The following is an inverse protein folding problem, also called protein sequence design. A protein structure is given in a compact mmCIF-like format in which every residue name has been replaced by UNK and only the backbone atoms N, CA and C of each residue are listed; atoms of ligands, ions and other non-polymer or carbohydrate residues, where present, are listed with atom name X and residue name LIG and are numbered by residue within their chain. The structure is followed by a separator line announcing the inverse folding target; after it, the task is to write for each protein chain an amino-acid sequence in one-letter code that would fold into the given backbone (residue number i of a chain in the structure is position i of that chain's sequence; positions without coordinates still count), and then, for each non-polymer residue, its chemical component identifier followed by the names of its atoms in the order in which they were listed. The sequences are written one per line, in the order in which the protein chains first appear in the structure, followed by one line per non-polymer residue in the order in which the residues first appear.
data_IF_443728060870
#
_entry.id   IF_443728060870
#
_cell.length_a   1.000
_cell.length_b   1.000
_cell.length_c   1.000
_cell.angle_alpha   90.00
_cell.angle_beta   90.00
_cell.angle_gamma   90.00
#
_symmetry.space_group_name_H-M   'P 1'
#
loop_
_entity.id
_entity.type
_entity.pdbx_description
1 polymer ?
#
# COMPACT_ATOMS: atom_id res chain seq x y z
N UNK A 1 5.15 -10.51 10.31
CA UNK A 1 3.76 -10.67 10.68
C UNK A 1 3.24 -9.14 11.44
N UNK A 2 2.47 -8.68 11.10
CA UNK A 2 2.16 -6.89 10.98
C UNK A 2 0.86 -7.10 12.24
N UNK A 3 0.56 -8.24 12.44
CA UNK A 3 -0.40 -8.11 14.31
C UNK A 3 0.02 -8.62 14.93
N UNK A 4 1.42 -9.92 15.10
CA UNK A 4 1.75 -10.04 16.29
C UNK A 4 2.02 -9.21 17.43
N UNK A 5 2.13 -8.19 17.92
CA UNK A 5 2.59 -7.30 18.72
C UNK A 5 1.11 -6.39 19.22
N UNK A 6 0.08 -6.30 18.04
CA UNK A 6 -1.47 -5.93 18.28
C UNK A 6 -2.11 -6.34 19.63
N UNK A 7 -2.11 -7.09 20.30
CA UNK A 7 -2.69 -7.80 21.32
C UNK A 7 -2.03 -7.02 22.61
N UNK A 8 -2.30 -6.95 23.63
CA UNK A 8 -1.71 -6.41 24.89
C UNK A 8 -1.56 -4.79 24.89
N UNK A 9 0.17 -4.23 26.23
CA UNK A 9 0.17 -3.12 26.43
C UNK A 9 0.74 -2.38 25.34
N UNK A 10 1.62 -3.07 24.64
CA UNK A 10 2.67 -2.48 23.17
C UNK A 10 1.35 -2.56 22.01
N UNK A 11 1.61 -1.08 21.98
CA UNK A 11 1.20 -0.51 20.87
C UNK A 11 2.51 -1.03 19.87
N UNK A 12 2.19 -1.49 18.10
CA UNK A 12 2.74 -1.40 17.14
C UNK A 12 2.60 -2.69 16.70
N UNK A 13 2.25 -2.97 15.44
CA UNK A 13 2.20 -4.26 14.38
C UNK A 13 3.21 -5.13 14.10
N UNK A 14 4.95 -4.20 14.26
CA UNK A 14 5.83 -5.22 13.76
C UNK A 14 6.98 -5.66 15.17
N UNK A 15 7.04 -4.39 16.00
CA UNK A 15 7.76 -4.53 17.33
C UNK A 15 9.69 -4.19 16.70
N UNK A 16 10.08 -3.96 17.44
CA UNK A 16 11.43 -3.52 17.22
C UNK A 16 12.44 -4.51 16.31
N UNK A 17 12.28 -5.55 16.74
CA UNK A 17 12.98 -6.66 15.79
C UNK A 17 12.77 -6.45 14.19
N UNK A 18 11.26 -6.30 13.49
CA UNK A 18 10.72 -6.98 12.94
C UNK A 18 10.83 -5.16 11.93
N UNK A 19 10.94 -4.41 12.60
CA UNK A 19 10.54 -2.93 12.09
C UNK A 19 12.22 -2.43 11.70
N UNK A 20 13.49 -2.70 12.06
CA UNK A 20 14.39 -2.82 11.69
C UNK A 20 14.98 -4.33 10.98
N UNK A 21 14.56 -5.05 10.66
CA UNK A 21 14.84 -6.46 9.60
C UNK A 21 14.08 -5.70 8.15
N UNK A 22 13.30 -4.78 8.55
CA UNK A 22 12.46 -4.36 7.52
C UNK A 22 13.11 -3.07 6.69
N UNK A 23 13.57 -1.89 7.55
CA UNK A 23 14.61 -0.98 7.13
C UNK A 23 15.70 -1.71 6.11
N UNK A 24 16.46 -2.75 7.30
CA UNK A 24 17.30 -2.99 6.28
C UNK A 24 17.40 -3.94 5.24
N UNK A 25 16.10 -4.71 4.84
CA UNK A 25 15.79 -5.14 3.63
C UNK A 25 15.68 -3.60 2.71
N UNK A 26 14.95 -2.89 3.48
CA UNK A 26 14.79 -1.79 2.54
C UNK A 26 16.02 -1.01 1.37
N UNK A 27 17.10 -1.07 2.72
CA UNK A 27 18.00 -0.75 2.38
C UNK A 27 18.95 -1.27 1.01
N UNK A 28 19.13 -2.79 1.34
CA UNK A 28 19.41 -3.69 1.10
C UNK A 28 18.71 -3.99 -0.66
N UNK A 29 17.97 -3.86 -0.77
CA UNK A 29 17.05 -4.20 -1.92
C UNK A 29 17.58 -3.16 -3.10
N UNK A 30 18.08 -4.39 -4.04
CA UNK A 30 18.47 -3.99 -5.97
C UNK A 30 17.91 -3.86 -7.09
N UNK A 31 16.21 -4.13 -6.30
CA UNK A 31 15.05 -4.37 -7.77
C UNK A 31 15.00 -2.61 -7.53
N UNK A 32 13.99 -3.03 -9.00
CA UNK A 32 14.27 -1.28 -9.55
C UNK A 32 12.79 -0.84 -8.81
N UNK A 33 11.97 -1.91 -8.61
CA UNK A 33 10.79 -1.04 -7.49
C UNK A 33 10.97 -2.39 -6.19
N UNK A 34 10.17 -1.98 -5.14
CA UNK A 34 9.73 -2.47 -3.43
C UNK A 34 8.61 -2.42 -3.48
N UNK A 35 8.04 -3.82 -3.47
CA UNK A 35 6.58 -3.85 -2.86
C UNK A 35 6.54 -4.44 -1.77
N UNK A 36 6.11 -3.35 -0.61
CA UNK A 36 5.72 -3.90 0.85
C UNK A 36 4.15 -4.50 1.04
N UNK A 37 4.21 -5.60 1.20
CA UNK A 37 2.88 -6.45 1.40
C UNK A 37 2.41 -6.43 3.12
N UNK A 38 1.50 -6.23 3.21
CA UNK A 38 0.52 -6.22 4.19
C UNK A 38 -1.00 -6.37 4.79
N UNK A 39 -1.08 -7.33 5.40
CA UNK A 39 -2.80 -7.89 5.72
C UNK A 39 -3.52 -6.77 6.63
N UNK A 40 -3.10 -5.52 6.17
CA UNK A 40 -3.93 -4.49 6.91
C UNK A 40 -3.40 -3.32 6.27
N UNK A 41 -4.44 -2.06 5.53
CA UNK A 41 -4.55 -1.03 5.12
C UNK A 41 -3.46 -0.35 5.84
N UNK A 42 -2.28 0.50 5.28
CA UNK A 42 -1.57 1.61 5.46
C UNK A 42 -2.71 2.87 5.50
N UNK A 43 -3.62 3.41 5.28
CA UNK A 43 -4.61 3.98 5.54
C UNK A 43 -5.57 3.97 6.41
N UNK A 44 -6.16 4.39 7.09
CA UNK A 44 -7.19 4.37 7.61
C UNK A 44 -8.70 4.81 7.16
N UNK A 45 -8.56 5.06 5.51
CA UNK A 45 -10.02 6.10 5.28
C UNK A 45 -11.06 5.20 5.14
N UNK A 46 -10.93 3.82 5.18
CA UNK A 46 -12.32 3.14 4.97
C UNK A 46 -12.54 2.31 6.02
N UNK A 47 -11.76 2.26 7.22
CA UNK A 47 -12.04 1.55 8.30
C UNK A 47 -12.68 2.47 9.26
N UNK A 48 -13.88 2.23 10.34
CA UNK A 48 -13.63 2.36 11.10
C UNK A 48 -13.00 2.26 12.24
N UNK A 49 -11.28 2.11 11.71
CA UNK A 49 -10.40 2.82 12.66
C UNK A 49 -10.35 1.60 13.69
N UNK A 50 -10.25 0.58 13.23
CA UNK A 50 -9.67 -0.80 14.55
C UNK A 50 -8.94 -1.39 13.74
N UNK A 51 -8.34 -1.87 12.04
CA UNK A 51 -7.44 -2.25 11.48
C UNK A 51 -6.98 -1.85 10.32
N UNK A 52 -6.12 -0.62 10.84
CA UNK A 52 -5.08 -0.54 10.04
C UNK A 52 -4.05 0.73 10.16
N UNK A 53 -3.05 0.44 9.90
CA UNK A 53 -1.82 1.06 10.28
C UNK A 53 -1.75 2.74 10.78
N UNK A 54 -2.68 3.03 10.34
CA UNK A 54 -3.03 4.86 10.04
C UNK A 54 -3.97 5.04 11.38
N UNK A 55 -4.37 4.09 11.92
CA UNK A 55 -5.47 4.41 13.18
C UNK A 55 -4.75 3.52 14.15
N UNK A 56 -4.15 2.59 14.12
CA UNK A 56 -3.78 1.43 15.16
C UNK A 56 -2.38 1.56 15.62
N UNK A 57 -1.25 1.93 14.64
CA UNK A 57 -0.06 1.99 14.83
C UNK A 57 0.42 3.27 14.04
N UNK A 58 -0.11 4.76 13.64
CA UNK A 58 0.27 5.78 12.82
C UNK A 58 1.32 5.83 13.11
N UNK A 59 2.06 6.14 14.58
CA UNK A 59 3.53 6.19 14.90
C UNK A 59 4.61 5.15 14.32
N UNK A 60 4.01 4.06 13.93
CA UNK A 60 5.27 2.79 13.44
C UNK A 60 4.89 3.29 12.25
N UNK A 61 3.83 3.27 11.95
CA UNK A 61 3.51 3.63 10.02
C UNK A 61 4.59 4.80 9.52
N UNK A 62 4.72 6.25 10.84
CA UNK A 62 5.19 7.77 10.35
C UNK A 62 6.59 6.58 10.02
N UNK A 63 7.50 6.18 11.29
CA UNK A 63 8.54 5.76 11.19
C UNK A 63 9.29 5.21 9.88
N UNK A 64 8.43 4.19 9.18
CA UNK A 64 8.83 3.50 8.12
C UNK A 64 8.73 4.47 6.94
N UNK A 65 7.81 5.48 6.96
CA UNK A 65 7.54 6.43 5.75
C UNK A 65 8.71 7.28 5.81
N UNK A 66 8.81 8.01 7.06
CA UNK A 66 9.95 8.90 7.21
C UNK A 66 11.69 8.42 6.77
N UNK A 67 11.59 6.84 7.24
CA UNK A 67 12.85 6.01 6.86
C UNK A 67 12.82 6.30 5.61
N UNK A 68 11.92 5.67 4.67
CA UNK A 68 12.05 5.66 2.98
C UNK A 68 12.65 6.72 2.50
N UNK A 69 11.57 8.14 2.79
CA UNK A 69 11.78 9.58 2.75
C UNK A 69 13.16 9.71 3.11
N UNK A 70 13.93 9.40 4.51
CA UNK A 70 14.85 10.25 4.39
C UNK A 70 16.70 9.42 3.68
N UNK A 71 15.88 7.94 3.37
CA UNK A 71 16.92 7.24 3.13
C UNK A 71 16.82 7.47 1.26
N UNK A 72 16.14 8.51 0.76
CA UNK A 72 15.53 8.46 -0.77
C UNK A 72 15.18 7.27 -1.42
N UNK A 73 14.64 6.33 -0.72
CA UNK A 73 14.38 4.87 -1.02
C UNK A 73 13.59 4.92 -2.45
N UNK A 74 13.95 4.68 -3.70
CA UNK A 74 12.78 4.37 -4.62
C UNK A 74 12.09 3.52 -5.02
N UNK A 75 10.91 3.64 -5.99
CA UNK A 75 10.15 2.72 -6.39
C UNK A 75 9.62 1.96 -5.42
N UNK A 76 9.02 2.10 -4.30
CA UNK A 76 8.11 1.78 -2.83
C UNK A 76 6.60 1.71 -3.15
N UNK A 77 6.16 0.89 -3.44
CA UNK A 77 4.61 0.34 -3.51
C UNK A 77 3.92 -0.35 -2.47
N UNK A 78 2.83 -0.38 -2.13
CA UNK A 78 1.83 -0.66 -1.04
C UNK A 78 0.77 -1.64 -1.55
N UNK A 79 1.07 -2.62 -0.85
CA UNK A 79 0.01 -3.66 -1.29
C UNK A 79 -0.72 -4.04 0.13
N UNK A 80 -2.25 -3.67 0.43
CA UNK A 80 -2.70 -4.16 1.88
C UNK A 80 -4.18 -5.45 1.05
N UNK A 81 -4.79 -5.38 2.52
CA UNK A 81 -5.89 -6.41 2.10
C UNK A 81 -6.33 -6.28 3.36
N UNK A 82 -7.43 -7.63 3.46
CA UNK A 82 -8.27 -8.10 4.66
C UNK A 82 -9.83 -7.12 4.36
N UNK A 83 -10.08 -6.25 3.95
CA UNK A 83 -11.18 -5.23 3.53
C UNK A 83 -12.12 -6.17 2.87
N UNK A 84 -11.64 -7.05 1.85
CA UNK A 84 -12.82 -8.04 1.15
C UNK A 84 -13.44 -7.00 0.01
N UNK A 85 -13.28 -5.60 -0.06
CA UNK A 85 -13.33 -4.37 -0.93
C UNK A 85 -12.61 -4.13 -1.92
N UNK A 86 -12.15 -3.56 -3.20
CA UNK A 86 -11.19 -3.00 -3.98
C UNK A 86 -11.05 -1.54 -3.31
N UNK A 87 -10.07 -1.29 -3.11
CA UNK A 87 -9.80 0.74 -2.96
C UNK A 87 -8.63 0.50 -2.99
N UNK A 88 -7.79 1.82 -3.41
CA UNK A 88 -6.49 2.86 -3.71
C UNK A 88 -6.63 3.53 -2.89
N UNK A 89 -5.51 4.35 -2.76
CA UNK A 89 -5.20 5.66 -2.05
C UNK A 89 -3.78 6.08 -2.29
N UNK A 90 -3.87 7.19 -2.41
CA UNK A 90 -2.60 8.49 -2.36
C UNK A 90 -2.43 8.67 -1.18
N UNK A 91 -1.03 8.87 -1.08
CA UNK A 91 -0.62 9.15 0.85
C UNK A 91 0.31 9.88 0.91
N UNK A 92 -0.09 11.43 -0.15
CA UNK A 92 0.65 12.27 -0.29
C UNK A 92 1.49 13.17 0.83
N UNK A 93 2.36 13.21 1.14
CA UNK A 93 3.40 13.81 2.21
C UNK A 93 3.90 14.93 2.46
N UNK A 94 4.41 15.64 3.62
CA UNK A 94 4.85 16.85 4.05
C UNK A 94 6.09 17.03 2.86
N UNK A 95 6.80 16.15 3.06
CA UNK A 95 8.01 16.29 1.74
C UNK A 95 7.47 16.69 0.17
N UNK A 96 6.64 16.15 -0.25
CA UNK A 96 6.09 15.98 -1.66
C UNK A 96 6.40 14.92 -2.01
N UNK A 97 6.46 14.14 -1.42
CA UNK A 97 6.44 12.17 -2.09
C UNK A 97 5.02 11.92 -1.80
N UNK A 98 4.60 10.92 -2.51
CA UNK A 98 3.54 10.62 -2.49
C UNK A 98 3.67 8.80 -2.24
N UNK A 99 3.00 7.94 -1.63
CA UNK A 99 2.78 6.54 -1.47
C UNK A 99 1.74 6.03 -2.12
N UNK A 100 1.83 5.23 -2.67
CA UNK A 100 0.39 4.55 -3.13
C UNK A 100 0.26 3.53 -2.86
N UNK A 101 -0.77 3.05 -2.18
CA UNK A 101 -1.56 2.08 -1.78
C UNK A 101 -2.95 1.46 -2.85
N UNK A 102 -2.51 -0.16 -2.92
CA UNK A 102 -4.00 -1.15 -3.42
C UNK A 102 -4.09 -2.06 -2.55
N UNK A 103 -5.46 -2.39 -2.53
CA UNK A 103 -6.23 -3.46 -2.22
C UNK A 103 -6.79 -4.03 -3.30
N UNK A 104 -6.82 -4.93 -3.98
CA UNK A 104 -7.62 -5.53 -4.75
C UNK A 104 -9.08 -6.54 -4.99
N UNK A 105 -9.22 -6.12 -3.20
CA UNK A 105 -10.83 -7.03 -3.34
C UNK A 105 -10.10 -8.21 -3.04
N UNK A 106 -11.36 -9.43 -2.91
CA UNK A 106 -11.40 -10.54 -2.44
C UNK A 106 -11.29 -11.73 -4.35
N UNK A 107 -10.55 -12.61 -4.07
CA UNK A 107 -10.96 -13.54 -4.84
C UNK A 107 -11.99 -14.97 -4.76
N UNK A 108 -12.34 -14.75 -3.94
CA UNK A 108 -13.41 -15.53 -3.35
C UNK A 108 -13.85 -15.39 -1.82
N UNK A 109 -15.07 -16.16 -1.45
CA UNK A 109 -16.21 -15.82 0.11
C UNK A 109 -16.52 -15.27 0.45
N UNK A 110 -16.83 -14.08 0.71
CA UNK A 110 -17.70 -12.76 0.60
C UNK A 110 -16.88 -11.41 0.57
N UNK A 111 -17.53 -11.05 -0.25
CA UNK A 111 -17.04 -9.81 -0.82
C UNK A 111 -17.41 -8.36 -0.03
N UNK A 112 -17.05 -7.53 0.20
CA UNK A 112 -17.01 -6.38 1.23
C UNK A 112 -17.16 -4.89 0.77
N UNK A 113 -17.37 -4.00 1.48
CA UNK A 113 -17.91 -2.59 1.10
C UNK A 113 -16.47 -1.66 0.85
N UNK A 114 -16.40 -0.97 -0.15
CA UNK A 114 -15.42 -0.26 -0.03
C UNK A 114 -16.09 1.19 -0.81
N UNK A 115 -17.08 1.45 -1.21
CA UNK A 115 -17.36 2.67 -1.87
C UNK A 115 -16.92 4.16 -0.74
N UNK A 116 -17.73 3.71 0.32
CA UNK A 116 -16.83 4.88 1.07
C UNK A 116 -15.48 5.62 1.07
N UNK A 117 -14.93 5.11 0.25
CA UNK A 117 -13.64 4.94 -0.03
C UNK A 117 -12.96 6.38 -0.82
N UNK A 118 -14.43 6.13 -2.04
CA UNK A 118 -14.39 7.50 -2.43
C UNK A 118 -14.88 9.01 -2.47
N UNK A 119 -15.32 8.69 -1.41
CA UNK A 119 -15.51 10.16 -0.65
C UNK A 119 -14.24 11.18 -0.29
N UNK A 120 -13.23 10.05 -0.16
CA UNK A 120 -11.75 10.53 0.42
C UNK A 120 -10.60 10.91 -0.86
N UNK A 121 -10.48 12.66 -0.85
CA UNK A 121 -10.19 13.62 -2.18
C UNK A 121 -8.97 12.40 -2.19
N UNK A 122 -7.70 12.25 -1.82
CA UNK A 122 -6.61 11.20 -2.15
C UNK A 122 -7.32 9.18 -2.70
N UNK A 123 -8.62 9.36 -2.97
CA UNK A 123 -9.29 8.09 -3.43
C UNK A 123 -8.50 7.66 -4.85
N UNK A 124 -7.92 6.73 -5.33
CA UNK A 124 -7.24 6.67 -6.80
C UNK A 124 -9.20 5.52 -7.20
N UNK A 125 -9.58 4.76 -6.21
CA UNK A 125 -10.42 3.55 -7.01
C UNK A 125 -11.16 3.14 -5.64
N UNK A 126 -12.30 2.60 -5.65
CA UNK A 126 -13.03 1.65 -4.99
C UNK A 126 -14.58 1.38 -5.69
N UNK A 127 -14.57 0.12 -5.74
CA UNK A 127 -15.58 -1.08 -5.86
C UNK A 127 -16.03 -1.69 -4.78
N UNK A 128 -17.40 -1.41 -4.66
CA UNK A 128 -18.12 -2.56 -3.67
C UNK A 128 -18.12 -3.98 -4.27
N UNK A 129 -18.65 -4.92 -3.13
CA UNK A 129 -19.28 -6.08 -3.68
C UNK A 129 -18.34 -7.16 -4.91
N UNK A 130 -16.99 -6.51 -5.07
CA UNK A 130 -16.37 -7.31 -6.57
C UNK A 130 -15.71 -8.49 -5.74
N UNK A 131 -15.68 -9.46 -7.29
CA UNK A 131 -14.71 -10.08 -7.28
C UNK A 131 -13.68 -10.16 -7.87
N UNK A 132 -12.07 -9.62 -7.75
CA UNK A 132 -11.21 -8.99 -8.45
C UNK A 132 -9.92 -9.38 -8.16
N UNK A 133 -8.89 -9.46 -9.21
CA UNK A 133 -7.01 -9.06 -8.53
C UNK A 133 -6.93 -8.30 -8.89
N UNK A 134 -5.25 -7.64 -7.90
CA UNK A 134 -4.78 -6.92 -8.77
C UNK A 134 -3.28 -7.51 -9.70
N UNK A 135 -2.98 -6.96 -10.72
CA UNK A 135 -1.56 -7.21 -11.36
C UNK A 135 -0.93 -6.36 -11.28
N UNK A 136 0.20 -6.62 -11.78
CA UNK A 136 1.62 -5.51 -11.52
C UNK A 136 2.77 -6.17 -12.57
N UNK A 137 2.53 -5.43 -13.64
CA UNK A 137 3.35 -5.14 -15.06
C UNK A 137 4.68 -4.27 -14.54
N UNK A 138 6.07 -5.10 -15.03
CA UNK A 138 7.08 -3.99 -14.26
C UNK A 138 7.44 -4.03 -15.51
N UNK A 139 7.97 -2.83 -16.59
CA UNK A 139 8.96 -3.12 -17.64
C UNK A 139 10.24 -1.95 -17.02
N UNK A 140 11.47 -2.52 -16.45
CA UNK A 140 12.67 -2.29 -15.96
C UNK A 140 13.45 -1.93 -17.12
N UNK A 141 13.24 -1.97 -18.03
CA UNK A 141 14.20 -1.93 -19.59
C UNK A 141 14.08 -0.84 -20.01
N UNK A 142 13.06 0.37 -19.29
CA UNK A 142 12.90 1.93 -19.95
C UNK A 142 13.85 2.80 -18.64
N UNK A 143 14.51 3.60 -20.10
CA UNK A 143 15.35 4.66 -19.02
C UNK A 143 14.83 4.93 -17.71
N UNK A 144 13.48 5.08 -17.40
CA UNK A 144 12.89 5.50 -15.93
C UNK A 144 11.64 4.22 -16.47
N UNK A 145 12.42 3.49 -15.37
CA UNK A 145 11.61 2.17 -15.08
C UNK A 145 9.49 2.40 -14.59
N UNK A 146 8.97 1.49 -15.10
CA UNK A 146 7.71 1.91 -15.24
C UNK A 146 6.94 0.79 -14.41
N UNK A 147 5.90 0.51 -13.64
CA UNK A 147 5.23 -0.25 -12.93
C UNK A 147 3.45 0.15 -13.62
N UNK A 148 2.77 -0.74 -14.00
CA UNK A 148 1.36 -0.55 -14.67
C UNK A 148 0.66 -1.25 -13.11
N UNK A 149 -0.13 -1.08 -12.67
CA UNK A 149 -0.93 -1.48 -11.89
C UNK A 149 -2.18 -1.77 -12.52
N UNK A 150 -3.27 -2.98 -12.51
CA UNK A 150 -4.61 -3.03 -12.92
C UNK A 150 -5.47 -3.76 -12.11
N UNK A 151 -6.24 -3.15 -11.81
CA UNK A 151 -7.48 -4.03 -11.21
C UNK A 151 -8.52 -4.74 -12.24
N UNK A 152 -8.62 -6.25 -12.13
CA UNK A 152 -9.04 -6.70 -12.95
C UNK A 152 -9.96 -7.90 -12.27
N UNK A 153 -11.59 -7.67 -12.70
CA UNK A 153 -12.73 -8.04 -12.29
C UNK A 153 -12.74 -9.80 -12.82
N UNK A 154 -13.13 -10.53 -11.80
CA UNK A 154 -13.23 -12.07 -12.16
C UNK A 154 -14.39 -12.10 -13.62
N UNK A 155 -14.73 -11.38 -14.24
CA UNK A 155 -15.09 -11.33 -16.02
C UNK A 155 -13.65 -11.02 -16.65
N UNK A 156 -12.78 -11.19 -16.71
CA UNK A 156 -11.31 -10.11 -17.44
C UNK A 156 -11.35 -8.87 -17.29
N UNK A 157 -12.81 -8.09 -17.27
CA UNK A 157 -12.64 -6.59 -17.25
C UNK A 157 -11.90 -5.84 -16.69
N UNK A 158 -10.55 -4.99 -17.15
CA UNK A 158 -10.17 -4.11 -15.98
C UNK A 158 -11.23 -2.62 -15.61
N UNK A 159 -10.98 -2.91 -14.54
CA UNK A 159 -11.71 -1.77 -13.80
C UNK A 159 -11.41 -0.26 -13.28
N UNK A 160 -9.83 -0.63 -13.03
CA UNK A 160 -8.67 0.33 -12.93
C UNK A 160 -7.57 0.41 -13.15
N UNK A 161 -6.69 1.11 -14.17
CA UNK A 161 -5.72 1.36 -14.35
C UNK A 161 -4.39 2.46 -14.06
N UNK A 162 -3.19 2.15 -13.17
CA UNK A 162 -2.81 3.18 -13.21
C UNK A 162 -1.23 2.64 -13.71
N UNK A 163 -0.16 3.96 -14.43
CA UNK A 163 1.06 3.23 -14.94
C UNK A 163 2.02 4.46 -14.25
N UNK A 164 2.85 4.12 -13.44
CA UNK A 164 3.47 4.80 -12.38
C UNK A 164 5.40 4.76 -13.02
N UNK A 165 6.32 5.91 -12.89
CA UNK A 165 7.41 5.56 -13.59
C UNK A 165 8.24 6.02 -11.81
N UNK A 166 9.71 4.95 -11.92
CA UNK A 166 10.09 5.26 -10.82
C UNK A 166 10.63 6.45 -10.09
N UNK A 167 10.92 7.16 -11.05
CA UNK A 167 11.43 8.69 -11.13
C UNK A 167 9.84 9.43 -9.67
N UNK A 168 8.78 9.27 -9.81
CA UNK A 168 7.55 9.40 -9.55
C UNK A 168 7.54 8.76 -8.07
N UNK A 169 7.64 7.50 -7.95
CA UNK A 169 7.95 6.73 -6.73
C UNK A 169 9.27 6.79 -5.97
N UNK A 170 10.02 8.55 -6.11
CA UNK A 170 11.28 8.55 -5.56
C UNK A 170 11.13 9.58 -4.88
N UNK A 171 11.53 9.74 -3.48
CA UNK A 171 11.10 10.87 -2.81
C UNK A 171 12.23 12.11 -3.10
N UNK A 172 11.24 13.18 -3.21
CA UNK A 172 12.73 14.49 -3.45
C UNK A 172 13.75 14.64 -2.43
N UNK A 173 14.56 15.27 -2.62
CA UNK A 173 16.13 15.46 -2.53
C UNK A 173 15.81 16.47 -1.06
#
# INVERSE_FOLDING_TARGET
DNRYFRTGEKRGFLGNGQTEWLKEQLLDCKGKFIIITCGTMWTDHVSKGKDSWGKFDPEGREELFQFIEKNRIPGVLLLSGDRHGACGFRIPRPSGHTFYEFEAATLGGRSGPASGAMKHPDALYAFDSTYAFGELNVDASLPDPEVNYRLIHESGKVLYELSLKRSELTPPA
#
